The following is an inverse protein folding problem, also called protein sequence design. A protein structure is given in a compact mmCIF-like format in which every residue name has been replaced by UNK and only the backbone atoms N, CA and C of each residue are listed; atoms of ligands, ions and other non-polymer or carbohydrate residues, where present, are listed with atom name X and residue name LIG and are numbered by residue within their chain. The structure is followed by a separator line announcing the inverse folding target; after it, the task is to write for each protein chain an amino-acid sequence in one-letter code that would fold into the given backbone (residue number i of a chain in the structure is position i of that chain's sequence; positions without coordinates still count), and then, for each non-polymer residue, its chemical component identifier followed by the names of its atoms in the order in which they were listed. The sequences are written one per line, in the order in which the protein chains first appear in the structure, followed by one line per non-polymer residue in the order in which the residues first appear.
data_IF_592353085952
#
_entry.id   IF_592353085952
#
_cell.length_a   1.000
_cell.length_b   1.000
_cell.length_c   1.000
_cell.angle_alpha   90.00
_cell.angle_beta   90.00
_cell.angle_gamma   90.00
#
_symmetry.space_group_name_H-M   'P 1'
#
loop_
_entity.id
_entity.type
_entity.pdbx_description
1 polymer ?
#
# COMPACT_ATOMS: atom_id res chain seq x y z
N UNK A 1 21.72 -11.91 -19.53
CA UNK A 1 19.93 -12.43 -18.86
C UNK A 1 19.41 -12.14 -20.45
N UNK A 2 18.42 -13.13 -20.56
CA UNK A 2 17.16 -13.49 -21.51
C UNK A 2 16.42 -12.78 -21.41
N UNK A 3 15.85 -12.03 -22.16
CA UNK A 3 14.57 -10.95 -21.98
C UNK A 3 13.60 -11.82 -21.10
N UNK A 4 13.18 -13.43 -21.49
CA UNK A 4 12.52 -14.22 -20.46
C UNK A 4 12.34 -15.09 -19.06
N UNK A 5 13.91 -14.74 -18.62
CA UNK A 5 14.04 -14.73 -17.66
C UNK A 5 14.10 -13.74 -16.26
N UNK A 6 14.07 -12.28 -17.15
CA UNK A 6 13.64 -11.15 -16.78
C UNK A 6 12.04 -11.17 -16.48
N UNK A 7 11.18 -11.48 -17.46
CA UNK A 7 10.45 -11.43 -17.01
C UNK A 7 9.33 -12.83 -16.30
N UNK A 8 9.94 -14.12 -16.42
CA UNK A 8 9.98 -14.86 -15.24
C UNK A 8 10.48 -14.05 -13.68
N UNK A 9 11.27 -13.72 -13.65
CA UNK A 9 11.53 -13.00 -12.31
C UNK A 9 10.64 -11.85 -11.90
N UNK A 10 10.14 -10.82 -12.78
CA UNK A 10 9.10 -10.31 -12.21
C UNK A 10 7.61 -10.73 -12.57
N UNK A 11 7.79 -12.16 -13.03
CA UNK A 11 6.62 -13.00 -12.39
C UNK A 11 6.33 -13.39 -10.96
N UNK A 12 7.44 -14.39 -10.91
CA UNK A 12 7.78 -14.58 -9.40
C UNK A 12 7.75 -13.97 -8.41
N UNK A 13 8.66 -12.38 -8.57
CA UNK A 13 8.20 -11.54 -7.34
C UNK A 13 7.16 -11.22 -7.49
N UNK A 14 5.85 -11.12 -8.21
CA UNK A 14 4.80 -10.69 -7.68
C UNK A 14 3.78 -11.66 -7.42
N UNK A 15 4.33 -13.04 -8.01
CA UNK A 15 2.88 -14.15 -7.00
C UNK A 15 3.63 -14.09 -5.40
N UNK A 16 4.87 -13.66 -5.02
CA UNK A 16 5.24 -13.69 -3.94
C UNK A 16 4.44 -12.98 -2.97
N UNK A 17 4.49 -11.26 -3.38
CA UNK A 17 3.51 -10.08 -3.41
C UNK A 17 1.95 -10.91 -3.05
N UNK A 18 1.75 -11.34 -3.73
CA UNK A 18 -0.29 -11.20 -4.00
C UNK A 18 -0.15 -12.64 -3.00
N UNK A 19 0.70 -13.73 -3.01
CA UNK A 19 0.92 -14.64 -1.76
C UNK A 19 0.33 -14.29 -0.26
N UNK A 20 2.09 -12.96 0.02
CA UNK A 20 1.99 -12.72 0.64
C UNK A 20 0.51 -11.43 1.30
N UNK A 21 0.01 -10.94 0.74
CA UNK A 21 -1.32 -10.12 0.13
C UNK A 21 -2.56 -11.49 0.75
N UNK A 22 -2.35 -12.83 0.24
CA UNK A 22 -3.34 -13.49 0.30
C UNK A 22 -3.23 -13.94 1.85
N UNK A 23 -2.02 -13.91 2.50
CA UNK A 23 -2.35 -14.70 3.56
C UNK A 23 -2.48 -13.53 4.91
N UNK A 24 -2.25 -12.35 4.52
CA UNK A 24 -2.51 -10.85 5.45
C UNK A 24 -4.21 -11.04 5.05
N UNK A 25 -4.62 -11.25 4.06
CA UNK A 25 -6.55 -10.68 4.47
C UNK A 25 -6.91 -12.62 5.00
N UNK A 26 -6.39 -13.37 4.98
CA UNK A 26 -7.08 -14.02 5.47
C UNK A 26 -6.80 -14.63 6.98
N UNK A 27 -5.91 -13.90 7.67
CA UNK A 27 -5.49 -13.13 8.93
C UNK A 27 -6.75 -12.05 9.59
N UNK A 28 -7.00 -11.24 8.39
CA UNK A 28 -7.53 -10.12 8.65
C UNK A 28 -9.03 -10.08 8.42
N UNK A 29 -9.54 -11.14 7.54
CA UNK A 29 -10.75 -12.13 7.90
C UNK A 29 -11.05 -12.27 9.15
N UNK A 30 -10.49 -13.39 9.61
CA UNK A 30 -10.34 -14.29 10.69
C UNK A 30 -10.29 -13.13 11.90
N UNK A 31 -9.91 -12.44 11.73
CA UNK A 31 -9.67 -11.50 13.52
C UNK A 31 -11.19 -10.38 13.09
N UNK A 32 -11.30 -10.33 11.77
CA UNK A 32 -13.02 -9.90 11.41
C UNK A 32 -14.11 -10.38 12.28
N UNK A 33 -14.02 -11.39 11.67
CA UNK A 33 -15.36 -12.93 12.00
C UNK A 33 -14.99 -12.85 13.74
N UNK A 34 -14.16 -13.22 14.52
CA UNK A 34 -13.93 -13.71 15.50
C UNK A 34 -13.69 -12.85 16.59
N UNK A 35 -13.34 -11.28 16.23
CA UNK A 35 -13.21 -10.35 17.31
C UNK A 35 -14.32 -9.10 17.05
N UNK A 36 -14.28 -8.65 16.03
CA UNK A 36 -15.32 -7.51 15.39
C UNK A 36 -16.54 -8.14 15.10
N UNK A 37 -17.03 -9.22 14.37
CA UNK A 37 -18.23 -10.26 14.40
C UNK A 37 -18.26 -11.30 15.38
N UNK A 38 -18.10 -11.01 16.23
CA UNK A 38 -18.13 -12.03 17.72
C UNK A 38 -19.61 -12.55 17.68
N UNK A 39 -19.74 -13.61 18.19
CA UNK A 39 -21.64 -14.02 18.53
C UNK A 39 -21.10 -14.02 20.41
N UNK A 40 -22.47 -14.03 20.51
CA UNK A 40 -22.37 -14.49 22.01
C UNK A 40 -22.04 -15.47 22.57
N UNK A 41 -21.92 -16.75 21.95
CA UNK A 41 -21.58 -17.64 22.01
C UNK A 41 -19.59 -18.34 21.73
N UNK A 42 -19.16 -17.13 21.62
CA UNK A 42 -17.96 -17.09 21.32
C UNK A 42 -17.31 -16.03 21.93
N UNK A 43 -17.82 -15.29 23.04
CA UNK A 43 -17.15 -14.52 23.84
C UNK A 43 -15.76 -14.86 24.91
N UNK A 44 -15.80 -16.02 25.04
CA UNK A 44 -14.61 -16.87 25.30
C UNK A 44 -13.45 -16.76 24.65
N UNK A 45 -13.54 -16.46 23.01
CA UNK A 45 -12.43 -16.68 21.93
C UNK A 45 -12.18 -14.67 21.74
N UNK A 46 -13.30 -13.85 22.22
CA UNK A 46 -13.10 -12.51 21.78
C UNK A 46 -12.09 -12.02 23.21
N UNK A 47 -11.86 -12.38 24.62
CA UNK A 47 -11.31 -11.44 25.52
C UNK A 47 -9.83 -12.23 25.33
N UNK A 48 -9.09 -13.21 25.02
CA UNK A 48 -7.72 -13.70 24.65
C UNK A 48 -7.61 -13.33 23.22
N UNK A 49 -8.19 -13.01 21.93
CA UNK A 49 -7.85 -12.78 20.85
C UNK A 49 -7.63 -10.49 21.17
N UNK A 50 -8.08 -10.04 22.02
CA UNK A 50 -8.22 -9.19 22.03
C UNK A 50 -6.26 -8.58 22.69
N UNK A 51 -6.20 -9.25 23.80
CA UNK A 51 -4.87 -9.67 24.43
C UNK A 51 -3.92 -9.83 23.14
N UNK A 52 -4.13 -10.39 22.37
CA UNK A 52 -2.99 -10.72 21.30
C UNK A 52 -2.74 -9.34 20.46
N UNK A 53 -3.91 -9.12 19.95
CA UNK A 53 -4.35 -8.04 19.16
C UNK A 53 -3.74 -6.65 19.82
N UNK A 54 -3.27 -6.90 21.45
CA UNK A 54 -2.72 -5.75 22.22
C UNK A 54 -1.30 -5.70 21.67
N UNK A 55 -0.67 -7.03 20.81
CA UNK A 55 0.81 -7.39 21.17
C UNK A 55 1.22 -6.88 19.68
N UNK A 56 0.09 -7.68 19.13
CA UNK A 56 0.24 -7.71 17.66
C UNK A 56 0.80 -6.48 16.59
N UNK A 57 0.55 -5.20 17.17
CA UNK A 57 1.55 -4.12 16.38
C UNK A 57 2.64 -4.14 16.67
N UNK A 58 3.31 -4.00 18.02
CA UNK A 58 4.79 -4.43 18.52
C UNK A 58 5.22 -5.60 18.11
N UNK A 59 4.58 -6.34 17.96
CA UNK A 59 5.37 -7.99 17.44
C UNK A 59 5.21 -7.31 16.04
N UNK A 60 4.33 -6.97 15.25
CA UNK A 60 4.34 -6.74 13.78
C UNK A 60 5.67 -5.51 12.93
N UNK A 61 5.60 -4.40 14.18
CA UNK A 61 6.67 -3.58 13.94
C UNK A 61 8.72 -4.03 14.06
N UNK A 62 8.45 -5.03 15.13
CA UNK A 62 9.62 -5.58 15.65
C UNK A 62 9.98 -6.91 14.38
N UNK A 63 8.95 -7.62 13.65
CA UNK A 63 9.30 -8.38 13.07
C UNK A 63 9.56 -7.89 11.43
N UNK A 64 8.97 -6.55 10.99
CA UNK A 64 9.05 -5.74 9.82
C UNK A 64 10.42 -5.43 9.96
N UNK A 65 10.63 -5.12 11.21
CA UNK A 65 12.32 -4.39 10.91
C UNK A 65 13.41 -5.89 10.57
N UNK A 66 13.11 -6.48 11.42
CA UNK A 66 13.68 -7.65 11.37
C UNK A 66 14.05 -8.91 9.96
N UNK A 67 12.82 -8.61 9.19
CA UNK A 67 12.52 -9.55 7.86
C UNK A 67 13.51 -8.09 6.90
N UNK A 68 12.83 -6.94 7.25
CA UNK A 68 14.02 -6.00 6.11
C UNK A 68 15.33 -6.01 6.36
N UNK A 69 15.47 -5.69 7.52
CA UNK A 69 17.16 -6.12 7.96
C UNK A 69 17.96 -6.95 7.07
N UNK A 70 17.36 -8.42 7.40
CA UNK A 70 17.54 -10.16 6.51
C UNK A 70 17.30 -9.63 4.96
N UNK A 71 16.44 -8.78 4.29
CA UNK A 71 15.92 -8.54 3.18
C UNK A 71 17.19 -7.94 2.60
N UNK A 72 17.46 -6.98 3.12
CA UNK A 72 19.14 -5.95 3.03
C UNK A 72 20.22 -6.85 2.91
N UNK A 73 20.54 -7.83 4.09
CA UNK A 73 21.61 -8.69 4.45
C UNK A 73 21.66 -9.75 2.88
N UNK A 74 20.48 -10.12 2.23
CA UNK A 74 20.28 -11.13 1.00
C UNK A 74 20.66 -11.06 -0.05
N UNK A 75 20.47 -9.22 -0.18
CA UNK A 75 20.06 -8.57 -1.25
C UNK A 75 21.98 -8.73 -1.84
N UNK A 76 22.14 -8.07 -0.31
CA UNK A 76 23.91 -7.36 -0.30
C UNK A 76 24.83 -8.77 -0.34
N UNK A 77 24.39 -10.01 0.02
CA UNK A 77 25.81 -11.20 0.31
C UNK A 77 25.71 -11.58 -1.71
N UNK A 78 26.41 -12.45 -1.73
CA UNK A 78 27.36 -13.46 -2.85
C UNK A 78 26.33 -14.16 -3.08
N UNK A 79 24.72 -14.20 -2.63
CA UNK A 79 24.15 -15.97 -2.39
C UNK A 79 23.09 -15.54 -4.22
N UNK A 80 23.53 -14.64 -4.74
CA UNK A 80 22.12 -14.13 -6.23
C UNK A 80 21.13 -14.36 -5.48
N UNK A 81 20.50 -14.25 -4.68
CA UNK A 81 19.19 -14.30 -3.81
C UNK A 81 18.87 -12.66 -3.97
N UNK A 82 17.75 -12.49 -4.42
CA UNK A 82 16.94 -11.06 -4.29
C UNK A 82 16.29 -10.18 -3.13
N UNK A 83 16.18 -11.17 -2.07
CA UNK A 83 15.72 -10.54 -0.75
C UNK A 83 14.16 -10.43 -0.80
N UNK A 84 13.48 -10.38 -2.44
CA UNK A 84 12.05 -9.93 -2.25
C UNK A 84 11.21 -10.56 -1.67
N UNK A 85 11.48 -12.37 -0.67
CA UNK A 85 10.71 -12.72 -0.27
C UNK A 85 10.37 -12.13 1.43
N UNK A 86 11.51 -11.91 1.86
CA UNK A 86 12.06 -11.68 2.89
C UNK A 86 11.20 -10.42 3.20
N UNK A 87 11.41 -9.72 2.26
CA UNK A 87 10.56 -7.72 1.89
C UNK A 87 9.02 -8.05 1.76
N UNK A 88 8.20 -9.14 1.26
CA UNK A 88 7.15 -9.06 1.10
C UNK A 88 6.62 -9.66 2.66
N UNK A 89 7.88 -10.68 3.24
CA UNK A 89 7.25 -10.92 4.69
C UNK A 89 6.97 -9.85 5.27
N UNK A 90 8.54 -9.32 5.45
CA UNK A 90 8.35 -8.14 6.22
C UNK A 90 7.26 -6.90 6.05
N UNK A 91 6.93 -6.66 5.03
CA UNK A 91 5.51 -6.01 4.48
C UNK A 91 4.21 -6.44 5.18
N UNK A 92 4.53 -7.86 4.78
CA UNK A 92 2.80 -8.25 5.61
C UNK A 92 2.97 -8.87 6.55
N UNK A 93 3.95 -8.75 7.94
CA UNK A 93 3.83 -7.97 9.06
C UNK A 93 3.47 -6.83 9.51
N UNK A 94 4.19 -5.75 8.54
CA UNK A 94 3.80 -4.42 8.84
C UNK A 94 1.97 -4.54 8.62
N UNK A 95 1.44 -4.74 7.85
CA UNK A 95 0.04 -4.54 7.42
C UNK A 95 -0.76 -5.86 8.82
N UNK A 96 -0.03 -6.69 8.85
CA UNK A 96 -0.73 -7.49 9.90
C UNK A 96 -1.22 -6.57 11.30
N UNK A 97 0.57 -5.79 11.73
CA UNK A 97 0.08 -4.72 12.41
C UNK A 97 -0.52 -3.58 12.71
N UNK A 98 -0.60 -3.38 11.61
CA UNK A 98 -1.38 -1.71 11.47
C UNK A 98 -2.90 -2.40 11.04
N UNK A 99 -3.30 -3.08 10.50
CA UNK A 99 -4.66 -3.64 10.50
C UNK A 99 -5.33 -4.36 11.78
N UNK A 100 -4.11 -5.20 12.63
CA UNK A 100 -4.75 -5.21 13.52
C UNK A 100 -5.18 -4.64 14.60
N UNK A 101 -4.19 -3.36 14.72
CA UNK A 101 -4.36 -2.01 15.30
C UNK A 101 -5.83 -1.23 15.36
N UNK A 102 -5.90 -0.90 13.95
CA UNK A 102 -7.29 -0.83 13.46
C UNK A 102 -8.42 -1.36 14.13
N UNK A 103 -8.36 -3.07 13.67
CA UNK A 103 -9.13 -3.50 14.39
C UNK A 103 -10.08 -3.42 15.53
N UNK A 104 -8.92 -3.40 16.46
CA UNK A 104 -8.88 -3.15 17.96
C UNK A 104 -9.64 -2.06 18.44
N UNK A 105 -9.52 -0.84 17.90
CA UNK A 105 -9.39 0.86 18.19
C UNK A 105 -11.09 1.18 17.54
N UNK A 106 -11.01 0.39 15.98
CA UNK A 106 -11.89 1.58 15.26
C UNK A 106 -13.41 -0.13 14.97
N UNK A 107 -12.90 -0.88 15.62
CA UNK A 107 -13.68 -2.34 15.68
C UNK A 107 -14.41 -2.17 13.57
N UNK A 108 -15.72 -2.42 14.01
CA UNK A 108 -16.70 -2.45 13.05
C UNK A 108 -16.28 -1.13 11.93
N UNK A 109 -15.81 -0.08 12.44
CA UNK A 109 -15.70 0.88 11.60
C UNK A 109 -14.28 0.78 10.56
N UNK A 110 -13.53 0.16 11.05
CA UNK A 110 -11.90 -0.43 10.33
C UNK A 110 -12.32 -1.40 9.52
N UNK A 111 -13.05 -2.33 10.31
CA UNK A 111 -13.39 -3.81 9.38
C UNK A 111 -13.06 -3.60 7.95
N UNK A 112 -14.10 -2.28 7.18
CA UNK A 112 -14.38 -2.56 5.63
C UNK A 112 -13.19 -2.35 5.01
N UNK A 113 -12.68 -1.37 5.73
CA UNK A 113 -11.42 -0.48 5.20
C UNK A 113 -10.11 -1.25 4.85
N UNK A 114 -9.73 -2.15 6.21
CA UNK A 114 -8.65 -3.03 6.07
C UNK A 114 -8.65 -4.17 5.16
N UNK A 115 -9.69 -4.93 5.28
CA UNK A 115 -10.13 -6.00 4.22
C UNK A 115 -10.87 -5.20 2.73
N UNK A 116 -10.66 -4.08 2.30
CA UNK A 116 -10.69 -3.31 1.70
C UNK A 116 -9.27 -3.02 0.49
N UNK A 117 -8.25 -2.69 1.65
CA UNK A 117 -7.25 -1.87 1.38
C UNK A 117 -5.86 -3.26 1.08
N UNK A 118 -6.25 -4.65 1.53
CA UNK A 118 -4.81 -5.25 1.94
C UNK A 118 -5.26 -6.16 0.40
N UNK A 119 -6.05 -6.64 0.11
CA UNK A 119 -6.29 -6.77 -1.53
C UNK A 119 -6.10 -5.88 -2.82
N UNK A 120 -6.11 -4.87 -2.23
CA UNK A 120 -5.86 -3.33 -2.86
C UNK A 120 -4.34 -3.09 -2.97
N UNK A 121 -3.85 -3.38 -2.02
CA UNK A 121 -2.24 -3.36 -2.05
C UNK A 121 -1.21 -4.61 -2.85
N UNK A 122 -1.89 -6.01 -2.80
CA UNK A 122 -1.89 -6.91 -3.75
C UNK A 122 -1.97 -6.37 -5.42
N UNK A 123 -2.89 -6.09 -5.57
CA UNK A 123 -3.43 -5.55 -6.88
C UNK A 123 -2.54 -4.31 -7.29
N UNK A 124 -1.97 -3.29 -6.52
CA UNK A 124 -1.07 -2.70 -6.24
C UNK A 124 0.34 -2.97 -6.81
N UNK A 125 0.64 -4.10 -6.20
CA UNK A 125 1.85 -4.61 -6.70
C UNK A 125 2.23 -5.62 -7.71
N UNK A 126 0.58 -6.16 -8.04
CA UNK A 126 0.27 -6.72 -9.59
C UNK A 126 0.85 -5.19 -10.66
N UNK A 127 0.27 -4.63 -10.49
CA UNK A 127 0.05 -3.36 -11.32
C UNK A 127 1.92 -2.81 -11.28
N UNK A 128 2.43 -3.05 -10.27
CA UNK A 128 3.95 -2.44 -10.07
C UNK A 128 4.52 -3.01 -10.97
N UNK A 129 5.03 -4.56 -11.09
CA UNK A 129 5.81 -5.43 -11.55
C UNK A 129 5.24 -6.28 -13.07
N UNK A 130 3.95 -6.05 -13.59
CA UNK A 130 3.37 -6.16 -15.08
C UNK A 130 3.19 -5.52 -15.94
N UNK A 131 2.93 -3.76 -15.38
CA UNK A 131 2.59 -2.87 -16.20
C UNK A 131 3.76 -2.00 -15.92
N UNK A 132 3.51 -0.75 -16.71
CA UNK A 132 4.59 0.75 -17.24
C UNK A 132 4.37 1.52 -15.86
N UNK A 133 5.43 1.61 -15.04
CA UNK A 133 5.24 2.64 -14.12
C UNK A 133 4.65 3.25 -13.85
N UNK A 134 4.47 4.31 -15.21
CA UNK A 134 3.37 5.56 -15.22
C UNK A 134 2.07 5.06 -14.65
N UNK A 135 1.62 3.78 -14.65
CA UNK A 135 0.24 3.67 -14.44
C UNK A 135 0.23 2.98 -13.30
N UNK A 136 1.56 2.48 -12.38
CA UNK A 136 1.50 2.40 -10.93
C UNK A 136 1.13 3.94 -10.59
N UNK A 137 1.69 5.15 -10.78
CA UNK A 137 1.65 6.27 -10.18
C UNK A 137 0.45 6.68 -10.33
N UNK A 138 -0.61 6.15 -11.49
CA UNK A 138 -1.76 7.00 -11.63
C UNK A 138 -2.79 5.43 -10.47
N UNK A 139 -2.33 4.41 -10.37
CA UNK A 139 -3.16 3.46 -9.35
C UNK A 139 -2.99 4.09 -8.16
N UNK A 140 -2.09 4.38 -8.06
CA UNK A 140 -1.55 4.82 -6.54
C UNK A 140 -2.48 6.10 -5.79
N UNK A 141 -2.63 7.28 -6.95
CA UNK A 141 -2.83 8.40 -6.65
C UNK A 141 -4.44 8.14 -6.38
N UNK A 142 -5.41 7.11 -7.77
CA UNK A 142 -6.48 7.04 -7.86
C UNK A 142 -7.24 6.10 -6.57
N UNK A 143 -5.95 5.18 -6.12
CA UNK A 143 -6.36 4.05 -5.08
C UNK A 143 -6.82 5.39 -3.99
N UNK A 144 -5.81 6.26 -3.33
CA UNK A 144 -5.46 6.93 -2.40
C UNK A 144 -6.92 8.01 -2.50
N UNK A 145 -7.49 8.52 -3.64
CA UNK A 145 -8.33 9.32 -4.06
C UNK A 145 -9.99 8.43 -2.90
N UNK A 146 -9.78 7.16 -3.67
CA UNK A 146 -11.13 6.25 -2.97
C UNK A 146 -11.43 5.92 -1.96
N UNK A 147 -10.05 5.77 -1.47
CA UNK A 147 -9.79 6.09 0.25
C UNK A 147 -10.28 6.83 1.33
N UNK A 148 -9.79 8.19 0.27
CA UNK A 148 -10.32 9.67 0.44
C UNK A 148 -12.11 9.50 0.79
N UNK A 149 -12.87 9.30 0.30
CA UNK A 149 -14.30 9.04 0.34
C UNK A 149 -14.51 8.31 1.52
N UNK A 150 -14.03 6.89 1.85
CA UNK A 150 -14.39 5.68 2.35
C UNK A 150 -13.79 6.97 3.87
N UNK A 151 -12.99 7.54 4.09
CA UNK A 151 -12.41 8.23 5.37
C UNK A 151 -13.41 9.49 5.42
N UNK A 152 -13.72 9.95 4.15
CA UNK A 152 -14.69 11.40 4.91
C UNK A 152 -16.13 10.87 4.87
N UNK A 153 -16.83 9.64 4.71
CA UNK A 153 -17.75 8.96 5.02
C UNK A 153 -17.68 9.06 6.51
N UNK A 154 -16.28 8.33 6.83
CA UNK A 154 -15.89 7.73 7.99
C UNK A 154 -16.15 8.82 9.81
N UNK A 155 -15.37 10.06 8.96
CA UNK A 155 -15.00 10.99 10.53
C UNK A 155 -15.12 11.79 10.00
N UNK A 156 -15.95 12.06 8.72
CA UNK A 156 -17.28 13.31 8.80
C UNK A 156 -16.87 14.72 9.08
N UNK A 157 -15.26 14.95 8.35
CA UNK A 157 -14.75 16.22 8.19
C UNK A 157 -14.31 16.74 9.32
N UNK A 158 -13.09 15.79 10.17
CA UNK A 158 -12.82 16.06 11.29
C UNK A 158 -11.48 15.69 10.73
N UNK A 159 -10.63 16.05 12.41
CA UNK A 159 -8.78 16.17 11.88
C UNK A 159 -8.54 15.22 10.93
N UNK A 160 -8.63 13.92 10.84
CA UNK A 160 -8.61 12.57 10.61
C UNK A 160 -8.80 13.19 8.74
N UNK A 161 -9.69 13.36 8.68
CA UNK A 161 -9.96 13.56 7.08
C UNK A 161 -9.11 14.86 6.64
N UNK A 162 -9.21 15.77 7.63
CA UNK A 162 -8.15 17.47 7.16
C UNK A 162 -6.77 16.51 6.78
N UNK A 163 -5.91 15.64 7.90
CA UNK A 163 -4.97 15.27 7.55
C UNK A 163 -4.76 14.30 6.25
N UNK A 164 -5.64 13.50 5.99
CA UNK A 164 -5.62 12.53 5.23
C UNK A 164 -5.64 13.44 3.75
N UNK A 165 -6.43 14.23 3.30
CA UNK A 165 -6.59 14.77 2.76
C UNK A 165 -5.39 15.84 2.24
N UNK A 166 -4.89 16.73 3.05
CA UNK A 166 -3.55 17.15 3.06
C UNK A 166 -2.71 16.28 2.62
N UNK A 167 -2.07 15.29 3.31
CA UNK A 167 -1.26 14.09 3.11
C UNK A 167 -1.46 13.67 1.17
N UNK A 168 -2.56 13.16 1.29
CA UNK A 168 -2.94 13.08 -0.48
C UNK A 168 -2.65 13.67 -1.59
N UNK A 169 -2.90 15.46 -1.25
CA UNK A 169 -2.49 16.37 -1.85
C UNK A 169 -0.95 16.47 -2.59
N UNK A 170 -0.11 16.39 -1.07
CA UNK A 170 0.88 16.51 -1.33
C UNK A 170 1.58 15.05 -1.88
N UNK A 171 1.06 14.08 -1.64
CA UNK A 171 1.48 13.00 -2.27
C UNK A 171 1.47 13.19 -4.22
N UNK A 172 0.17 13.69 -4.34
CA UNK A 172 -0.11 14.00 -5.50
C UNK A 172 0.69 15.21 -6.35
N UNK A 173 1.14 16.32 -5.51
CA UNK A 173 1.53 17.49 -6.05
C UNK A 173 2.84 16.97 -5.86
N UNK A 174 3.28 16.35 -5.02
CA UNK A 174 4.81 15.90 -5.23
C UNK A 174 5.35 14.68 -6.58
N UNK A 175 4.29 14.19 -6.89
CA UNK A 175 3.94 13.10 -8.22
C UNK A 175 4.16 13.86 -9.62
N UNK A 176 2.92 14.71 -9.25
CA UNK A 176 2.86 15.90 -10.83
C UNK A 176 4.23 16.25 -11.11
N UNK A 177 5.41 17.48 -9.91
CA UNK A 177 6.33 17.54 -9.88
C UNK A 177 7.34 16.90 -10.49
N UNK A 178 7.67 15.73 -9.70
CA UNK A 178 8.08 14.49 -10.27
C UNK A 178 8.25 14.16 -12.03
N UNK A 179 6.91 14.23 -12.26
CA UNK A 179 6.46 13.90 -13.56
C UNK A 179 7.23 14.69 -14.46
N UNK A 180 7.03 15.87 -14.37
CA UNK A 180 7.34 17.15 -14.77
C UNK A 180 8.60 17.43 -15.45
N UNK A 181 9.46 17.30 -14.26
CA UNK A 181 10.91 16.73 -13.68
C UNK A 181 11.58 16.27 -15.15
N UNK A 182 11.03 14.77 -14.77
CA UNK A 182 11.14 13.84 -15.49
C UNK A 182 10.66 13.65 -16.91
N UNK A 183 9.78 14.29 -17.13
CA UNK A 183 9.23 15.08 -18.81
C UNK A 183 10.47 15.55 -19.40
N UNK A 184 10.65 16.83 -18.78
CA UNK A 184 12.36 17.74 -19.03
C UNK A 184 13.81 16.84 -19.56
N UNK A 185 13.53 16.11 -18.49
CA UNK A 185 14.58 14.57 -18.73
C UNK A 185 14.39 13.18 -19.92
N UNK A 186 13.39 13.38 -20.52
CA UNK A 186 12.99 12.12 -21.54
C UNK A 186 12.98 10.76 -20.36
N UNK A 187 12.14 10.80 -19.47
CA UNK A 187 12.44 9.67 -18.24
C UNK A 187 13.57 9.38 -17.95
N UNK A 188 14.90 9.86 -17.83
CA UNK A 188 15.90 9.98 -17.32
C UNK A 188 16.35 10.60 -15.67
N UNK A 189 16.43 10.36 -14.48
CA UNK A 189 16.90 10.65 -13.63
C UNK A 189 18.34 10.08 -13.33
N UNK A 190 18.99 11.54 -12.66
CA UNK A 190 20.71 11.40 -12.40
C UNK A 190 20.10 11.43 -10.80
N UNK A 191 21.01 10.38 -10.01
CA UNK A 191 21.04 10.37 -8.87
C UNK A 191 22.58 9.73 -8.31
N UNK A 192 23.16 10.66 -7.57
CA UNK A 192 24.78 10.46 -7.72
C UNK A 192 25.14 9.75 -8.46
N UNK A 193 25.28 10.45 -10.14
CA UNK A 193 26.42 10.65 -11.27
C UNK A 193 25.94 8.97 -11.91
N UNK A 194 24.68 8.44 -11.54
CA UNK A 194 24.59 7.83 -12.55
C UNK A 194 23.25 7.25 -12.89
N UNK A 195 22.65 7.45 -13.79
CA UNK A 195 21.61 7.45 -14.93
C UNK A 195 20.81 6.73 -14.58
N UNK A 196 19.82 6.40 -14.05
CA UNK A 196 18.18 5.64 -14.20
C UNK A 196 17.06 6.15 -14.75
N UNK A 197 16.97 5.29 -15.44
CA UNK A 197 15.63 5.21 -16.45
C UNK A 197 14.57 5.08 -15.48
N UNK A 198 13.62 6.08 -14.85
CA UNK A 198 12.44 5.74 -14.26
C UNK A 198 11.53 5.68 -15.50
N UNK A 199 10.94 6.39 -16.37
CA UNK A 199 9.86 6.07 -17.15
C UNK A 199 10.83 6.07 -18.57
N UNK A 200 9.95 5.22 -20.02
CA UNK A 200 10.34 5.14 -20.76
C UNK A 200 10.34 6.42 -21.77
N UNK A 201 11.21 6.63 -22.97
CA UNK A 201 11.44 7.52 -23.36
C UNK A 201 9.97 7.50 -24.55
N UNK A 202 9.30 8.77 -24.37
CA UNK A 202 7.38 8.86 -25.21
C UNK A 202 6.48 8.61 -24.17
N UNK A 203 7.09 8.26 -22.48
CA UNK A 203 5.72 8.04 -21.72
C UNK A 203 4.47 8.98 -22.10
N UNK A 204 3.36 8.55 -21.66
CA UNK A 204 2.34 9.56 -21.79
C UNK A 204 1.75 9.57 -20.22
N UNK A 205 2.26 11.50 -20.24
CA UNK A 205 2.32 11.70 -18.73
C UNK A 205 0.62 12.07 -18.67
N UNK A 206 0.04 12.39 -19.42
CA UNK A 206 -1.32 13.05 -19.58
C UNK A 206 -2.30 12.16 -18.83
N UNK A 207 -2.57 10.69 -18.86
CA UNK A 207 -3.08 10.15 -17.60
C UNK A 207 -2.80 10.71 -16.27
N UNK A 208 -1.83 10.68 -16.07
CA UNK A 208 -0.91 10.63 -14.91
C UNK A 208 -1.60 12.57 -14.16
N UNK A 209 -1.62 13.32 -14.80
CA UNK A 209 -2.05 14.58 -14.40
C UNK A 209 -3.91 14.54 -14.79
N UNK A 210 -4.29 13.76 -15.70
CA UNK A 210 -5.75 13.62 -15.52
C UNK A 210 -5.88 12.98 -13.90
N UNK A 211 -5.02 11.86 -13.77
CA UNK A 211 -5.79 11.28 -12.34
C UNK A 211 -5.31 12.15 -11.18
N UNK A 212 -4.41 12.50 -11.19
CA UNK A 212 -4.30 13.83 -10.20
C UNK A 212 -4.86 14.90 -9.72
N UNK A 213 -5.92 15.39 -11.90
CA UNK A 213 -6.94 16.55 -10.98
C UNK A 213 -8.30 15.87 -10.07
N UNK A 214 -8.52 14.89 -11.09
CA UNK A 214 -10.08 14.36 -10.69
C UNK A 214 -9.84 13.75 -9.18
N UNK A 215 -8.66 12.97 -8.23
CA UNK A 215 -8.43 12.53 -7.80
C UNK A 215 -8.74 14.28 -6.37
N UNK A 216 -7.89 14.96 -6.61
CA UNK A 216 -8.19 16.34 -5.96
C UNK A 216 -9.40 16.54 -6.01
N UNK A 217 -10.01 17.01 -7.08
CA UNK A 217 -11.60 17.49 -7.38
C UNK A 217 -12.60 16.55 -6.70
N UNK A 218 -12.40 15.33 -7.14
CA UNK A 218 -13.41 14.42 -5.84
C UNK A 218 -12.78 14.75 -4.57
N UNK A 219 -11.68 14.97 -4.14
CA UNK A 219 -11.24 15.27 -2.56
C UNK A 219 -11.84 16.25 -2.02
N UNK A 220 -11.77 17.44 -2.47
CA UNK A 220 -12.99 18.79 -2.33
C UNK A 220 -13.64 18.90 -2.41
N UNK A 221 -14.22 18.09 -3.54
CA UNK A 221 -15.56 18.45 -3.90
C UNK A 221 -16.81 18.31 -2.40
N UNK A 222 -16.79 17.15 -1.34
CA UNK A 222 -17.46 17.80 -0.35
C UNK A 222 -16.71 18.71 0.79
N UNK A 223 -16.17 19.40 0.75
CA UNK A 223 -15.63 20.29 1.24
C UNK A 223 -16.18 22.07 0.92
N UNK A 224 -16.38 21.92 -0.30
CA UNK A 224 -16.61 22.67 -1.38
C UNK A 224 -18.84 22.81 -1.23
N UNK A 225 -19.31 21.54 -1.48
CA UNK A 225 -20.67 20.91 -1.14
C UNK A 225 -21.12 21.22 0.38
N UNK A 226 -20.76 21.49 1.28
CA UNK A 226 -21.07 21.75 3.17
C UNK A 226 -21.90 20.38 3.57
N UNK A 227 -21.61 19.56 2.81
CA UNK A 227 -22.12 18.01 2.95
C UNK A 227 -21.48 17.73 4.08
#
# INVERSE_FOLDING_TARGET
RTREQIEDRAFNRMLLWLATAAVVEVVMVLINRFYVHTRVSELGIKMPLYKVLTVFPIAGAVLFVLFLVWAVKVRNGDSGKDGTLQAAVAWGFLCMGIGGLLMRNLETTAAPMVLAVVPGLGVLMMVFYLYQKEFFGCAVIGGMGLLGFWVYRTFLSGAVYYGYLALTLVIAAVGVALALKLKQKDGVWTIRGKEIVVLQPGAAYLPYYLTAAVTAILLLAPLALGA
#
